data_IF_702231254501
#
_entry.id   IF_702231254501
#
_cell.length_a   1.000
_cell.length_b   1.000
_cell.length_c   1.000
_cell.angle_alpha   90.00
_cell.angle_beta   90.00
_cell.angle_gamma   90.00
#
_symmetry.space_group_name_H-M   'P 1'
#
loop_
_entity.id
_entity.type
_entity.pdbx_description
1 polymer ?
#
# COMPACT_ATOMS: atom_id res chain seq x y z
N UNK A 1 16.08 -38.40 35.17
CA UNK A 1 16.12 -39.11 33.77
C UNK A 1 17.21 -38.61 32.85
N UNK A 2 18.09 -38.68 32.59
CA UNK A 2 18.68 -37.78 31.38
C UNK A 2 18.67 -38.89 30.62
N UNK A 3 18.18 -38.23 28.99
CA UNK A 3 18.02 -39.09 27.87
C UNK A 3 19.38 -38.77 26.85
N UNK A 4 20.28 -39.39 26.78
CA UNK A 4 21.51 -39.23 26.01
C UNK A 4 21.37 -38.99 24.26
N UNK A 5 21.60 -37.98 23.55
CA UNK A 5 21.76 -37.44 22.23
C UNK A 5 22.52 -38.55 21.03
N UNK A 6 22.30 -38.78 20.49
CA UNK A 6 23.14 -39.77 19.74
C UNK A 6 23.11 -38.63 18.35
N UNK A 7 24.27 -38.67 18.02
CA UNK A 7 24.93 -37.55 16.40
C UNK A 7 24.82 -38.45 15.70
N UNK A 8 24.59 -38.11 14.25
CA UNK A 8 24.88 -39.10 13.18
C UNK A 8 26.29 -38.72 12.45
N UNK A 9 26.96 -40.03 11.60
CA UNK A 9 28.06 -40.00 11.03
C UNK A 9 27.99 -39.31 9.58
N UNK A 10 29.41 -38.47 9.07
CA UNK A 10 29.04 -38.15 8.14
C UNK A 10 29.86 -38.39 6.60
N UNK A 11 29.16 -38.41 5.41
CA UNK A 11 29.54 -38.83 4.55
C UNK A 11 30.57 -38.23 3.50
N UNK A 12 31.66 -38.70 2.88
CA UNK A 12 32.42 -38.28 2.14
C UNK A 12 32.54 -37.72 0.89
N UNK A 13 33.43 -36.98 0.31
CA UNK A 13 32.89 -36.16 -0.90
C UNK A 13 34.33 -36.88 -1.48
N UNK A 14 33.21 -37.59 -2.88
CA UNK A 14 34.53 -38.25 -3.96
C UNK A 14 34.83 -36.65 -5.30
N UNK A 15 36.00 -36.81 -5.20
CA UNK A 15 36.50 -35.75 -5.91
C UNK A 15 36.99 -36.55 -7.27
N UNK A 16 36.11 -36.39 -8.52
CA UNK A 16 36.80 -37.03 -9.84
C UNK A 16 37.10 -35.63 -10.71
N UNK A 17 38.75 -35.75 -10.82
CA UNK A 17 38.96 -34.76 -11.86
C UNK A 17 39.80 -36.39 -13.17
N UNK A 18 39.57 -35.37 -14.14
CA UNK A 18 40.73 -35.42 -15.55
C UNK A 18 40.51 -36.05 -16.86
N UNK A 19 41.26 -35.16 -17.24
CA UNK A 19 41.49 -35.33 -18.86
C UNK A 19 40.99 -34.68 -20.25
N UNK A 20 41.35 -34.06 -20.74
CA UNK A 20 41.66 -33.70 -22.00
C UNK A 20 41.65 -34.72 -23.21
N UNK A 21 41.50 -35.00 -24.82
CA UNK A 21 42.83 -33.76 -25.40
C UNK A 21 41.80 -33.60 -26.59
N UNK A 22 42.69 -32.33 -27.68
CA UNK A 22 42.36 -31.83 -28.73
C UNK A 22 41.79 -32.56 -30.09
N UNK A 23 41.24 -31.93 -31.39
CA UNK A 23 41.73 -32.01 -32.64
C UNK A 23 41.37 -30.75 -32.95
N UNK A 24 42.46 -29.93 -34.22
CA UNK A 24 42.33 -29.10 -35.00
C UNK A 24 41.36 -29.61 -36.46
N UNK A 25 40.65 -29.04 -37.66
CA UNK A 25 41.08 -28.48 -38.47
C UNK A 25 39.84 -27.58 -39.48
N UNK A 26 39.99 -26.71 -40.50
CA UNK A 26 39.98 -26.09 -41.25
C UNK A 26 38.94 -26.38 -42.06
N UNK A 27 38.68 -25.00 -42.71
CA UNK A 27 38.39 -24.69 -44.55
C UNK A 27 36.46 -24.25 -44.44
N UNK A 28 36.52 -23.04 -44.64
CA UNK A 28 35.66 -22.25 -46.07
C UNK A 28 34.52 -22.50 -45.97
N UNK A 29 33.86 -21.66 -46.75
CA UNK A 29 32.61 -21.06 -47.64
C UNK A 29 31.30 -20.74 -47.42
N UNK A 30 31.52 -19.07 -47.56
CA UNK A 30 30.16 -18.47 -48.05
C UNK A 30 28.58 -19.17 -48.35
N UNK A 31 28.04 -18.73 -47.38
CA UNK A 31 26.52 -18.97 -47.95
C UNK A 31 25.83 -17.68 -47.13
N UNK A 32 25.33 -16.27 -47.52
CA UNK A 32 24.99 -15.21 -47.37
C UNK A 32 23.30 -15.50 -47.73
N UNK A 33 22.56 -16.31 -46.67
CA UNK A 33 21.26 -16.48 -46.95
C UNK A 33 20.67 -15.94 -45.68
N UNK A 34 19.75 -14.76 -45.44
CA UNK A 34 19.01 -14.30 -45.06
C UNK A 34 18.47 -15.17 -43.83
N UNK A 35 18.98 -14.91 -42.67
CA UNK A 35 18.23 -15.81 -41.69
C UNK A 35 17.25 -15.34 -40.93
N UNK A 36 15.96 -15.80 -40.96
CA UNK A 36 14.90 -14.85 -39.96
C UNK A 36 15.22 -14.89 -38.52
N UNK A 37 15.63 -13.29 -38.17
CA UNK A 37 16.02 -12.98 -37.27
C UNK A 37 14.85 -13.88 -36.28
N UNK A 38 15.33 -14.82 -35.72
CA UNK A 38 14.73 -15.35 -33.94
C UNK A 38 14.46 -14.25 -33.49
N UNK A 39 13.60 -13.93 -33.17
CA UNK A 39 12.75 -13.37 -32.33
C UNK A 39 13.89 -13.59 -31.10
N UNK A 40 14.61 -12.74 -30.67
CA UNK A 40 15.34 -12.80 -29.23
C UNK A 40 14.36 -12.53 -28.52
N UNK A 41 14.09 -13.69 -28.13
CA UNK A 41 12.87 -13.59 -26.65
C UNK A 41 14.28 -12.75 -25.27
N UNK A 42 14.14 -11.78 -25.37
CA UNK A 42 14.84 -10.83 -24.23
C UNK A 42 14.05 -11.62 -22.52
N UNK A 43 14.62 -12.35 -22.59
CA UNK A 43 14.39 -13.22 -21.30
C UNK A 43 14.78 -12.12 -20.07
N UNK A 44 13.44 -11.23 -19.95
CA UNK A 44 14.02 -10.21 -18.73
C UNK A 44 13.86 -10.91 -17.48
N UNK A 45 15.37 -10.65 -17.08
CA UNK A 45 16.18 -11.71 -16.29
C UNK A 45 15.32 -10.98 -14.86
N UNK A 46 14.50 -12.20 -14.48
CA UNK A 46 13.50 -11.81 -13.29
C UNK A 46 14.55 -11.14 -11.90
N UNK A 47 14.37 -9.94 -11.83
CA UNK A 47 15.09 -9.12 -10.48
C UNK A 47 14.81 -10.03 -9.41
N UNK A 48 15.98 -11.00 -8.85
CA UNK A 48 15.59 -11.69 -7.56
C UNK A 48 15.57 -10.88 -6.35
N UNK A 49 14.22 -10.70 -5.62
CA UNK A 49 14.22 -10.11 -4.48
C UNK A 49 14.35 -11.24 -3.42
N UNK A 50 14.91 -10.50 -2.29
CA UNK A 50 15.43 -11.07 -0.79
C UNK A 50 13.88 -11.00 -0.12
N UNK A 51 12.96 -10.27 -0.12
CA UNK A 51 11.64 -9.92 0.45
C UNK A 51 10.54 -10.65 -0.11
N UNK A 52 9.36 -10.45 0.87
CA UNK A 52 8.27 -10.58 -0.09
C UNK A 52 7.67 -9.59 -1.57
N UNK A 53 7.03 -10.89 -2.46
CA UNK A 53 7.58 -9.61 -3.63
C UNK A 53 5.91 -10.12 -4.30
N UNK A 54 4.89 -8.95 -4.66
CA UNK A 54 3.83 -9.57 -5.24
C UNK A 54 3.66 -8.63 -6.61
N UNK A 55 3.88 -9.44 -8.06
CA UNK A 55 4.38 -8.89 -9.07
C UNK A 55 2.59 -8.83 -9.54
N UNK A 56 2.20 -7.60 -9.63
CA UNK A 56 0.41 -7.53 -10.33
C UNK A 56 0.84 -7.71 -11.87
N UNK A 57 -0.35 -8.45 -12.60
CA UNK A 57 -0.54 -8.62 -13.93
C UNK A 57 -1.45 -7.46 -14.50
N UNK A 58 -0.81 -5.99 -14.74
CA UNK A 58 -1.38 -4.65 -14.66
C UNK A 58 -0.53 -3.72 -15.16
N UNK A 59 -0.64 -2.67 -16.14
CA UNK A 59 0.91 -1.87 -16.37
C UNK A 59 0.85 -0.84 -15.42
N UNK A 60 -0.19 -0.39 -14.80
CA UNK A 60 -0.46 0.31 -14.03
C UNK A 60 -1.31 0.43 -12.60
N UNK A 61 -0.44 0.50 -11.47
CA UNK A 61 -1.71 0.18 -10.26
C UNK A 61 -2.67 1.57 -9.86
N UNK A 62 -3.46 1.21 -9.84
CA UNK A 62 -4.44 2.43 -9.96
C UNK A 62 -4.33 2.83 -8.49
N UNK A 63 -5.28 4.08 -8.54
CA UNK A 63 -5.09 4.70 -7.05
C UNK A 63 -6.02 3.79 -5.84
N UNK A 64 -7.44 3.22 -6.73
CA UNK A 64 -7.97 2.14 -5.97
C UNK A 64 -7.87 1.04 -5.64
N UNK A 65 -6.67 -0.05 -6.71
CA UNK A 65 -5.96 -0.62 -6.15
C UNK A 65 -4.87 -0.53 -5.52
N UNK A 66 -4.03 0.78 -5.41
CA UNK A 66 -3.04 0.99 -4.11
C UNK A 66 -3.78 0.80 -3.05
N UNK A 67 -4.89 1.82 -2.67
CA UNK A 67 -5.42 2.20 -1.56
C UNK A 67 -6.48 0.55 -0.89
N UNK A 68 -7.06 -0.39 -1.80
CA UNK A 68 -7.30 -1.74 -1.18
C UNK A 68 -6.44 -2.65 -1.11
N UNK A 69 -5.06 -2.95 -1.71
CA UNK A 69 -4.24 -3.56 -1.09
C UNK A 69 -3.34 -3.17 0.12
N UNK A 70 -2.82 -1.84 0.28
CA UNK A 70 -2.49 -1.51 1.68
C UNK A 70 -3.80 -1.37 2.33
N UNK A 71 -5.10 -1.51 2.79
CA UNK A 71 -5.49 -1.96 3.66
C UNK A 71 -5.79 -3.56 4.06
N UNK A 72 -5.68 -4.15 2.87
CA UNK A 72 -5.70 -5.35 3.27
C UNK A 72 -4.13 -5.81 3.84
N UNK A 73 -3.26 -5.21 3.63
CA UNK A 73 -1.74 -5.42 4.25
C UNK A 73 -2.10 -5.11 5.68
N UNK A 74 -2.64 -3.99 6.11
CA UNK A 74 -2.50 -3.35 7.38
C UNK A 74 -3.44 -4.72 8.23
N UNK A 75 -4.54 -5.26 7.86
CA UNK A 75 -5.24 -6.37 8.04
C UNK A 75 -4.94 -7.36 8.85
N UNK A 76 -3.45 -7.69 7.23
CA UNK A 76 -2.53 -9.07 7.77
C UNK A 76 -1.90 -9.06 8.22
N UNK A 77 -0.79 -7.86 8.49
CA UNK A 77 -0.08 -7.54 9.72
C UNK A 77 -0.30 -7.35 11.07
N UNK A 78 -2.01 -6.79 11.12
CA UNK A 78 -2.22 -7.01 12.28
C UNK A 78 -2.37 -8.22 12.83
N UNK A 79 -3.20 -9.34 12.49
CA UNK A 79 -3.22 -10.98 12.82
C UNK A 79 -1.62 -11.61 12.57
N UNK A 80 -1.24 -11.51 11.52
CA UNK A 80 0.48 -11.92 11.92
C UNK A 80 1.29 -11.32 12.82
N UNK A 81 1.20 -10.23 13.61
CA UNK A 81 1.82 -9.71 14.81
C UNK A 81 0.93 -9.95 15.80
N UNK A 82 -0.08 -10.94 15.56
CA UNK A 82 -0.62 -11.33 17.04
C UNK A 82 -1.67 -9.91 17.31
N UNK A 83 -1.90 -8.59 17.01
CA UNK A 83 -2.49 -8.03 17.10
C UNK A 83 -3.57 -7.69 17.39
N UNK A 84 -4.72 -9.18 16.75
CA UNK A 84 -5.90 -9.45 16.68
C UNK A 84 -5.96 -10.18 16.50
N UNK A 85 -7.19 -11.24 17.01
CA UNK A 85 -7.07 -13.20 17.39
C UNK A 85 -7.63 -13.80 16.19
N UNK A 86 -8.14 -12.71 15.16
CA UNK A 86 -8.62 -13.69 13.93
C UNK A 86 -8.32 -12.79 13.14
N UNK A 87 -8.22 -12.67 11.77
CA UNK A 87 -8.43 -11.69 10.36
C UNK A 87 -9.75 -10.63 10.47
N UNK A 88 -9.30 -9.44 10.34
CA UNK A 88 -10.25 -8.61 10.35
C UNK A 88 -11.87 -9.25 9.30
N UNK A 89 -11.78 -9.93 8.28
CA UNK A 89 -12.59 -10.54 7.47
C UNK A 89 -13.58 -11.29 8.69
N UNK A 90 -12.99 -12.13 9.21
CA UNK A 90 -13.91 -13.12 10.25
C UNK A 90 -14.64 -12.50 11.28
N UNK A 91 -13.19 -11.32 12.38
CA UNK A 91 -13.90 -10.62 13.05
C UNK A 91 -15.54 -10.18 12.59
N UNK A 92 -15.31 -9.61 11.68
CA UNK A 92 -16.65 -8.49 11.26
C UNK A 92 -18.10 -9.70 10.96
N UNK A 93 -17.92 -10.94 10.77
CA UNK A 93 -18.94 -11.63 10.64
C UNK A 93 -19.21 -12.82 11.80
N UNK A 94 -18.22 -12.70 12.99
CA UNK A 94 -18.49 -13.57 14.52
C UNK A 94 -19.52 -12.74 14.95
N UNK A 95 -20.77 -13.49 15.86
CA UNK A 95 -21.80 -12.51 16.24
C UNK A 95 -21.23 -12.09 17.87
N UNK A 96 -21.41 -10.86 18.20
CA UNK A 96 -21.09 -10.63 19.62
C UNK A 96 -20.90 -11.56 20.79
N UNK A 97 -20.56 -12.22 21.65
CA UNK A 97 -20.76 -12.71 22.50
C UNK A 97 -21.62 -12.01 23.99
N UNK A 98 -22.26 -12.40 24.03
CA UNK A 98 -23.53 -11.42 25.32
C UNK A 98 -22.29 -11.61 26.33
N UNK A 99 -21.47 -12.51 26.89
CA UNK A 99 -21.23 -12.50 28.24
C UNK A 99 -19.87 -11.14 28.58
N UNK A 100 -19.44 -10.99 27.60
CA UNK A 100 -18.62 -9.98 27.28
C UNK A 100 -18.96 -9.19 26.28
N UNK A 101 -18.75 -7.94 27.29
CA UNK A 101 -19.15 -5.97 26.56
C UNK A 101 -18.46 -5.49 25.85
N UNK A 102 -17.28 -6.07 26.67
CA UNK A 102 -15.93 -5.30 26.64
C UNK A 102 -15.04 -5.42 24.96
N UNK A 103 -14.77 -6.81 25.38
CA UNK A 103 -14.75 -7.61 24.30
C UNK A 103 -15.56 -7.23 22.41
N UNK A 104 -16.20 -7.52 22.42
CA UNK A 104 -17.05 -6.85 21.73
C UNK A 104 -17.12 -5.41 21.15
N UNK A 105 -16.94 -4.49 22.34
CA UNK A 105 -16.93 -3.11 21.72
C UNK A 105 -15.64 -2.94 20.90
N UNK A 106 -14.31 -3.69 21.49
CA UNK A 106 -12.78 -3.28 21.51
C UNK A 106 -12.96 -4.11 19.50
N UNK A 107 -13.75 -4.90 19.29
CA UNK A 107 -14.14 -5.69 17.74
C UNK A 107 -14.84 -4.80 17.47
N UNK A 108 -15.72 -3.95 17.67
CA UNK A 108 -16.36 -3.28 16.86
C UNK A 108 -15.55 -1.93 16.20
N UNK A 109 -14.95 -1.45 17.69
CA UNK A 109 -13.49 -0.09 17.29
C UNK A 109 -13.33 -0.53 15.92
N UNK A 110 -12.29 -1.73 16.46
CA UNK A 110 -10.89 -2.00 15.65
C UNK A 110 -11.81 -2.01 13.67
N UNK A 111 -12.98 -2.67 13.93
CA UNK A 111 -13.80 -3.32 12.67
C UNK A 111 -14.05 -1.59 12.25
N UNK A 112 -14.71 -0.44 12.67
CA UNK A 112 -14.88 0.63 12.06
C UNK A 112 -13.62 1.54 12.16
N UNK A 113 -12.53 1.46 12.58
CA UNK A 113 -11.03 1.87 12.48
C UNK A 113 -10.77 1.48 10.95
N UNK A 114 -10.63 0.24 10.73
CA UNK A 114 -10.22 -0.37 9.57
C UNK A 114 -10.91 0.28 7.99
N UNK A 115 -12.20 -0.03 8.73
CA UNK A 115 -13.26 0.78 7.50
C UNK A 115 -13.34 2.36 7.04
N UNK A 116 -12.63 3.03 8.54
CA UNK A 116 -12.42 4.21 8.40
C UNK A 116 -11.21 4.25 7.74
N UNK A 117 -10.01 4.08 8.25
CA UNK A 117 -8.34 3.86 7.15
C UNK A 117 -8.67 3.50 5.90
N UNK A 118 -9.76 2.50 5.26
CA UNK A 118 -9.74 1.86 4.09
C UNK A 118 -10.50 2.81 2.94
N UNK A 119 -11.59 3.98 4.08
CA UNK A 119 -11.96 4.87 2.94
C UNK A 119 -11.21 5.86 2.93
N UNK A 120 -10.15 6.80 4.06
CA UNK A 120 -8.93 7.06 4.20
C UNK A 120 -8.04 6.70 3.21
N UNK A 121 -7.87 5.82 2.72
CA UNK A 121 -6.61 5.33 2.04
C UNK A 121 -6.95 5.54 0.39
N UNK A 122 -8.28 5.49 0.08
CA UNK A 122 -9.10 5.98 -1.32
C UNK A 122 -8.58 7.13 -1.67
N UNK A 123 -9.33 8.18 -0.91
CA UNK A 123 -8.75 9.58 -1.12
C UNK A 123 -7.04 9.72 -1.04
N UNK A 124 -6.44 9.60 0.17
CA UNK A 124 -4.90 9.17 0.25
C UNK A 124 -4.20 8.98 -1.21
N UNK A 125 -4.51 8.09 -1.92
CA UNK A 125 -3.55 7.45 -3.31
C UNK A 125 -4.02 8.68 -4.34
N UNK A 126 -5.32 9.05 -3.83
CA UNK A 126 -5.78 10.07 -5.06
C UNK A 126 -4.95 11.52 -4.94
N UNK A 127 -4.99 11.85 -4.56
CA UNK A 127 -4.17 12.94 -3.63
C UNK A 127 -2.70 13.33 -3.68
N UNK A 128 -2.14 11.53 -3.47
CA UNK A 128 -0.67 11.67 -3.55
C UNK A 128 -0.46 11.08 -5.03
N UNK A 129 -1.11 10.55 -6.19
CA UNK A 129 -0.93 10.74 -7.30
C UNK A 129 -1.06 11.88 -7.89
N UNK A 130 -2.05 12.96 -7.60
CA UNK A 130 -2.16 14.50 -7.64
C UNK A 130 -0.64 14.97 -7.47
N UNK A 131 -0.39 15.16 -6.10
CA UNK A 131 0.89 15.42 -5.64
C UNK A 131 2.23 15.12 -6.62
N UNK A 132 2.37 13.73 -6.78
CA UNK A 132 3.38 13.31 -7.76
C UNK A 132 3.38 13.94 -8.83
N UNK A 133 2.53 13.94 -9.46
CA UNK A 133 1.58 14.73 -11.00
C UNK A 133 2.65 16.43 -10.83
N UNK A 134 2.43 17.27 -9.85
CA UNK A 134 2.79 18.47 -9.77
C UNK A 134 4.24 18.45 -9.38
N UNK A 135 4.44 17.73 -8.72
CA UNK A 135 6.72 17.36 -8.74
C UNK A 135 6.96 17.24 -9.83
N UNK A 136 6.03 16.11 -10.98
CA UNK A 136 7.02 15.56 -12.41
C UNK A 136 7.08 17.32 -13.11
N UNK A 137 6.21 18.03 -13.07
CA UNK A 137 5.39 19.00 -13.83
C UNK A 137 6.61 19.92 -13.97
N UNK A 138 7.35 20.46 -12.13
CA UNK A 138 8.11 21.30 -12.14
C UNK A 138 9.56 20.72 -12.62
N UNK A 139 9.94 19.63 -12.36
CA UNK A 139 11.05 19.29 -13.07
C UNK A 139 11.42 19.71 -14.63
N UNK A 140 10.39 19.26 -15.14
CA UNK A 140 10.31 19.60 -16.62
C UNK A 140 10.28 20.99 -17.35
N UNK A 141 10.87 22.00 -16.57
CA UNK A 141 11.05 23.40 -17.14
C UNK A 141 12.36 23.40 -18.20
N UNK A 142 12.26 22.81 -19.16
CA UNK A 142 13.42 23.18 -20.24
C UNK A 142 13.51 21.66 -20.84
N UNK A 143 13.10 20.75 -20.53
CA UNK A 143 13.02 19.36 -21.42
C UNK A 143 11.55 19.04 -22.54
N UNK A 144 12.05 18.52 -23.82
CA UNK A 144 11.14 18.45 -24.56
C UNK A 144 10.56 16.77 -24.00
N UNK A 145 8.82 17.27 -23.98
CA UNK A 145 7.91 16.38 -23.33
C UNK A 145 8.28 14.68 -23.14
N UNK A 146 8.92 14.34 -21.96
CA UNK A 146 9.10 12.86 -21.41
C UNK A 146 7.72 12.89 -20.82
N UNK A 147 7.16 11.22 -21.36
CA UNK A 147 6.33 10.41 -20.98
C UNK A 147 6.24 10.42 -19.47
N UNK A 148 5.43 10.63 -18.82
CA UNK A 148 4.85 10.54 -17.03
C UNK A 148 5.64 9.39 -16.93
N UNK A 149 6.81 9.82 -15.66
CA UNK A 149 6.84 7.98 -14.99
C UNK A 149 6.10 7.63 -14.08
N UNK A 150 6.01 6.62 -13.86
CA UNK A 150 5.15 5.85 -13.60
C UNK A 150 6.14 5.96 -11.42
N UNK A 151 4.62 6.25 -10.61
CA UNK A 151 5.38 6.79 -9.06
C UNK A 151 5.96 5.19 -8.50
N UNK A 152 6.51 5.56 -7.09
CA UNK A 152 6.77 4.89 -6.37
C UNK A 152 6.45 5.46 -5.06
N UNK A 153 5.27 4.51 -4.24
CA UNK A 153 5.04 5.37 -2.89
C UNK A 153 5.19 3.83 -2.08
N UNK A 154 5.79 4.52 -0.59
CA UNK A 154 6.20 3.89 0.25
C UNK A 154 4.99 4.16 1.37
N UNK A 155 4.72 3.10 2.23
CA UNK A 155 4.28 3.15 3.46
C UNK A 155 4.68 2.77 4.24
N UNK A 156 4.60 2.63 6.01
CA UNK A 156 4.87 1.99 7.13
C UNK A 156 3.60 1.83 8.29
N UNK A 157 3.54 0.46 8.70
CA UNK A 157 2.98 -0.15 9.37
C UNK A 157 3.85 -0.28 10.65
N UNK A 158 3.63 1.03 11.72
CA UNK A 158 5.08 0.46 13.27
C UNK A 158 3.86 0.11 13.78
N UNK A 159 4.29 -0.81 14.96
CA UNK A 159 3.61 -1.69 15.73
C UNK A 159 4.18 -1.35 17.14
N UNK A 160 3.82 -0.61 18.18
CA UNK A 160 4.56 -0.20 19.80
C UNK A 160 3.81 0.81 19.98
N UNK A 161 4.03 1.32 21.26
CA UNK A 161 3.94 2.70 22.14
C UNK A 161 3.69 3.82 21.45
N UNK A 162 4.71 3.88 20.27
CA UNK A 162 5.31 5.22 19.71
C UNK A 162 5.84 4.94 18.77
N UNK A 163 6.26 5.82 17.68
CA UNK A 163 6.93 5.68 16.11
C UNK A 163 8.41 5.67 16.82
N UNK A 164 8.82 6.33 17.38
CA UNK A 164 10.00 6.53 17.70
C UNK A 164 10.16 4.97 18.66
N UNK A 165 9.57 4.18 19.83
CA UNK A 165 9.68 3.19 20.42
C UNK A 165 9.21 1.72 20.10
N UNK A 166 9.22 1.59 18.63
CA UNK A 166 8.19 0.81 18.22
C UNK A 166 8.85 -0.19 18.14
N UNK A 167 8.32 -1.97 18.47
CA UNK A 167 8.87 -2.96 18.33
C UNK A 167 8.88 -3.08 17.12
N UNK A 168 8.36 -3.17 16.32
CA UNK A 168 8.44 -4.08 14.94
C UNK A 168 7.96 -2.69 13.89
N UNK A 169 8.24 -3.08 13.10
CA UNK A 169 7.96 -1.82 11.34
C UNK A 169 7.77 -2.52 10.28
N UNK A 170 6.63 -2.54 9.68
CA UNK A 170 6.20 -3.63 8.21
C UNK A 170 6.53 -2.38 7.14
N UNK A 171 7.55 -2.43 6.30
CA UNK A 171 7.38 -1.53 5.28
C UNK A 171 6.50 -2.05 3.70
N UNK A 172 5.81 -1.04 3.30
CA UNK A 172 5.18 -1.18 2.06
C UNK A 172 5.92 -0.09 1.20
N UNK A 173 6.01 -0.98 -0.31
CA UNK A 173 6.71 -0.29 -0.75
C UNK A 173 5.84 -0.64 -2.65
N UNK A 174 5.13 0.17 -3.37
CA UNK A 174 4.65 -0.04 -4.39
C UNK A 174 5.04 1.20 -5.43
N UNK A 175 5.75 -0.10 -6.18
CA UNK A 175 6.42 0.62 -7.95
C UNK A 175 5.08 0.64 -8.97
N UNK A 176 5.46 1.75 -9.65
CA UNK A 176 4.12 1.12 -10.81
C UNK A 176 2.81 2.09 -10.65
N UNK A 177 2.80 3.33 -9.49
CA UNK A 177 1.69 3.73 -9.02
C UNK A 177 1.04 4.63 -9.90
N UNK A 178 -0.14 4.83 -11.06
CA UNK A 178 -0.51 5.82 -12.03
C UNK A 178 -0.46 6.71 -10.98
N UNK A 179 0.29 7.97 -12.03
CA UNK A 179 0.22 9.66 -12.02
C UNK A 179 -0.24 10.14 -12.91
N UNK A 180 -1.56 10.58 -12.05
CA UNK A 180 -2.71 11.56 -12.73
C UNK A 180 -2.81 12.89 -12.60
N UNK A 181 -2.77 14.22 -13.17
CA UNK A 181 -3.13 15.28 -13.10
C UNK A 181 -4.77 16.01 -12.70
N UNK A 182 -4.33 16.69 -11.66
CA UNK A 182 -5.91 16.92 -11.00
C UNK A 182 -6.15 18.42 -12.62
N UNK A 183 -7.16 18.05 -13.08
CA UNK A 183 -7.72 18.89 -14.35
C UNK A 183 -7.85 18.07 -15.45
N UNK A 184 -6.98 17.55 -15.66
CA UNK A 184 -6.71 16.16 -16.86
C UNK A 184 -7.85 15.38 -16.89
N UNK A 185 -8.69 15.47 -17.26
CA UNK A 185 -9.97 14.73 -18.04
C UNK A 185 -9.10 14.03 -18.76
N UNK A 186 -8.85 12.41 -17.91
CA UNK A 186 -8.44 10.87 -18.62
C UNK A 186 -8.73 10.49 -19.88
N UNK A 187 -9.37 11.61 -20.89
CA UNK A 187 -9.64 11.11 -22.64
C UNK A 187 -8.56 10.40 -22.91
N UNK A 188 -9.13 8.85 -22.51
CA UNK A 188 -8.40 7.87 -22.86
C UNK A 188 -7.59 8.05 -24.11
N UNK A 189 -6.82 7.56 -24.76
CA UNK A 189 -5.87 7.80 -25.88
C UNK A 189 -6.15 6.84 -26.69
N UNK A 190 -7.30 5.97 -27.00
CA UNK A 190 -7.50 5.39 -28.60
C UNK A 190 -7.86 6.47 -29.34
N UNK A 191 -7.35 7.13 -29.06
CA UNK A 191 -7.50 8.43 -30.64
C UNK A 191 -6.76 7.92 -32.07
N UNK A 192 -7.42 7.07 -32.04
CA UNK A 192 -7.12 6.63 -33.48
C UNK A 192 -6.12 7.57 -34.25
N UNK A 193 -5.03 7.59 -34.24
CA UNK A 193 -4.58 8.64 -35.52
C UNK A 193 -5.71 8.53 -37.05
N UNK A 194 -5.79 10.53 -36.43
CA UNK A 194 -6.53 10.57 -37.94
C UNK A 194 -5.25 11.47 -38.29
N UNK A 195 -5.12 11.27 -39.41
CA UNK A 195 -3.92 12.49 -40.23
C UNK A 195 -4.33 13.91 -40.17
N UNK A 196 -3.33 14.41 -39.81
CA UNK A 196 -3.38 15.62 -39.32
C UNK A 196 -3.80 16.65 -40.70
N UNK A 197 -5.55 17.92 -40.39
CA UNK A 197 -5.87 18.34 -41.11
C UNK A 197 -5.42 20.11 -41.11
N UNK A 198 -4.35 20.17 -41.97
CA UNK A 198 -4.30 21.76 -41.82
C UNK A 198 -4.78 22.78 -42.41
N UNK A 199 -4.54 24.00 -41.90
CA UNK A 199 -5.48 25.01 -41.38
C UNK A 199 -6.22 24.93 -40.72
N UNK A 200 -6.44 25.93 -40.16
CA UNK A 200 -6.29 27.57 -39.89
C UNK A 200 -6.01 28.46 -38.54
N UNK A 201 -4.78 29.44 -39.07
CA UNK A 201 -4.57 30.70 -38.63
C UNK A 201 -6.15 31.44 -38.10
N UNK A 202 -5.91 32.03 -37.06
CA UNK A 202 -6.55 33.14 -36.76
C UNK A 202 -5.82 33.50 -35.13
N UNK A 203 -5.28 34.09 -34.62
CA UNK A 203 -5.27 35.68 -35.09
C UNK A 203 -5.63 36.39 -33.38
N UNK A 204 -5.60 37.31 -33.01
CA UNK A 204 -5.15 38.19 -31.85
C UNK A 204 -6.10 38.55 -31.35
N UNK A 205 -5.75 38.69 -29.46
CA UNK A 205 -6.86 38.76 -28.45
C UNK A 205 -6.09 39.18 -27.30
N UNK A 206 -5.33 40.36 -27.45
CA UNK A 206 -4.80 40.94 -25.98
C UNK A 206 -5.76 41.29 -24.93
N UNK A 207 -5.22 41.07 -24.06
CA UNK A 207 -5.86 41.74 -22.77
C UNK A 207 -5.32 41.91 -21.76
N UNK A 208 -4.74 43.08 -21.18
CA UNK A 208 -3.63 43.44 -19.83
C UNK A 208 -4.79 42.95 -19.11
N UNK A 209 -4.13 43.83 -17.83
CA UNK A 209 -4.85 44.19 -16.65
C UNK A 209 -5.47 43.69 -15.64
N UNK A 210 -5.29 42.85 -14.30
CA UNK A 210 -5.64 44.00 -13.63
C UNK A 210 -4.68 43.06 -12.24
N UNK A 211 -4.17 43.97 -11.33
CA UNK A 211 -3.29 44.47 -10.22
C UNK A 211 -4.43 44.34 -9.11
N UNK A 212 -4.72 43.73 -8.12
CA UNK A 212 -5.09 43.76 -6.79
C UNK A 212 -4.37 43.08 -5.13
N UNK A 213 -3.85 43.93 -4.75
CA UNK A 213 -3.23 44.41 -3.76
C UNK A 213 -4.03 43.77 -2.68
N UNK A 214 -4.18 42.92 -1.42
CA UNK A 214 -5.01 42.90 -0.39
C UNK A 214 -3.70 42.19 1.00
N UNK A 215 -3.00 43.26 1.45
CA UNK A 215 -2.33 42.73 3.01
C UNK A 215 -3.06 42.85 3.45
N UNK A 216 -3.64 42.03 4.50
CA UNK A 216 -4.03 41.69 5.48
C UNK A 216 -3.16 40.73 7.10
N UNK A 217 -2.15 41.63 7.24
CA UNK A 217 -2.01 41.42 8.84
C UNK A 217 -3.07 41.10 9.85
N UNK A 218 -2.77 41.13 10.60
CA UNK A 218 -3.58 40.56 12.11
C UNK A 218 -3.89 38.80 12.31
N UNK A 219 -3.75 37.89 13.37
CA UNK A 219 -3.31 38.47 14.74
C UNK A 219 -2.45 37.69 15.85
N UNK A 220 -2.39 37.94 16.24
CA UNK A 220 -1.10 36.73 17.45
C UNK A 220 -2.15 36.41 18.35
N UNK A 221 -2.32 35.29 18.59
CA UNK A 221 -3.13 34.92 19.56
C UNK A 221 -2.16 33.69 20.79
N UNK A 222 -1.61 34.14 21.72
CA UNK A 222 -0.68 33.32 23.07
C UNK A 222 -1.05 32.05 23.25
N UNK A 223 -0.91 31.21 23.65
CA UNK A 223 -1.16 30.05 24.76
C UNK A 223 -2.04 29.80 25.72
N UNK A 224 -2.48 29.22 25.66
CA UNK A 224 -3.45 28.61 26.74
C UNK A 224 -3.08 26.77 27.15
N UNK A 225 -2.39 26.81 28.03
CA UNK A 225 -2.16 26.21 29.08
C UNK A 225 -3.74 25.35 29.87
N UNK A 226 -4.13 24.38 29.76
CA UNK A 226 -5.20 23.79 30.34
C UNK A 226 -4.44 22.60 31.07
N UNK A 227 -4.44 22.96 32.09
CA UNK A 227 -3.87 21.42 32.97
C UNK A 227 -4.82 20.74 33.39
N UNK A 228 -4.73 19.52 33.65
CA UNK A 228 -5.20 18.19 34.96
C UNK A 228 -6.69 18.25 35.14
N UNK A 229 -7.29 16.85 34.92
CA UNK A 229 -8.36 16.83 35.50
C UNK A 229 -8.13 15.02 35.69
N UNK A 230 -7.81 15.12 36.64
CA UNK A 230 -8.13 13.07 37.21
C UNK A 230 -9.34 12.81 37.34
N UNK A 231 -10.72 12.66 36.34
CA UNK A 231 -11.73 12.34 37.02
C UNK A 231 -11.59 10.54 37.49
N UNK A 232 -11.47 10.30 38.20
CA UNK A 232 -11.88 9.07 39.24
C UNK A 232 -13.27 8.76 39.64
N UNK A 233 -13.95 8.16 38.73
CA UNK A 233 -15.44 8.01 38.67
C UNK A 233 -15.65 6.04 39.03
N UNK A 234 -15.22 6.65 40.22
CA UNK A 234 -16.09 4.81 41.17
C UNK A 234 -17.87 4.89 40.96
N UNK A 235 -17.60 3.74 40.23
CA UNK A 235 -19.77 3.38 39.78
C UNK A 235 -20.02 1.71 40.70
N UNK A 236 -19.76 1.84 41.35
CA UNK A 236 -20.51 0.49 41.64
C UNK A 236 -21.81 0.78 42.07
N UNK A 237 -22.36 -0.19 40.60
CA UNK A 237 -24.37 0.43 40.40
C UNK A 237 -24.29 -1.68 40.12
N UNK A 238 -24.71 -2.40 41.55
CA UNK A 238 -26.21 -2.91 41.42
C UNK A 238 -26.51 -4.09 40.53
N UNK A 239 -26.59 -5.26 41.28
CA UNK A 239 -27.07 -6.19 40.87
C UNK A 239 -28.46 -6.38 41.21
N UNK A 240 -28.91 -6.19 39.85
CA UNK A 240 -30.73 -6.42 40.38
C UNK A 240 -30.87 -7.63 39.46
N UNK A 241 -31.58 -8.97 40.05
CA UNK A 241 -32.18 -10.37 40.22
C UNK A 241 -33.31 -9.85 39.46
N UNK A 242 -33.13 -10.12 38.40
CA UNK A 242 -34.66 -10.08 37.34
C UNK A 242 -35.16 -11.45 36.35
N UNK A 243 -35.71 -12.25 37.26
CA UNK A 243 -36.85 -13.06 37.03
C UNK A 243 -37.26 -13.68 35.82
N UNK A 244 -37.57 -14.23 35.32
CA UNK A 244 -38.61 -15.70 34.32
C UNK A 244 -39.47 -14.93 34.00
N UNK A 245 -39.85 -14.13 32.73
CA UNK A 245 -41.08 -14.98 31.88
C UNK A 245 -40.54 -14.99 30.27
N UNK A 246 -41.02 -16.87 29.53
CA UNK A 246 -41.28 -17.22 28.90
C UNK A 246 -43.15 -17.19 28.66
N UNK A 247 -43.70 -17.40 27.59
CA UNK A 247 -43.56 -16.68 26.34
C UNK A 247 -44.37 -16.24 25.62
N UNK A 248 -44.31 -15.67 24.32
CA UNK A 248 -45.58 -15.14 23.54
C UNK A 248 -45.14 -15.09 22.02
N UNK A 249 -46.04 -15.84 21.42
CA UNK A 249 -46.03 -16.37 20.63
C UNK A 249 -47.02 -15.06 19.90
N UNK A 250 -46.69 -14.24 18.37
CA UNK A 250 -47.31 -13.48 17.67
C UNK A 250 -46.86 -13.05 16.67
N UNK A 251 -47.70 -14.37 15.73
CA UNK A 251 -47.79 -14.07 14.23
C UNK A 251 -48.62 -12.47 13.42
N UNK A 252 -48.07 -11.41 13.13
CA UNK A 252 -48.12 -10.27 13.05
C UNK A 252 -47.57 -10.15 11.28
N UNK A 253 -48.32 -10.69 10.69
CA UNK A 253 -47.87 -9.76 8.89
C UNK A 253 -48.24 -9.00 8.39
N UNK A 254 -47.47 -8.01 8.06
CA UNK A 254 -47.17 -6.77 8.31
C UNK A 254 -48.25 -6.26 6.29
N UNK A 255 -49.25 -5.40 6.94
CA UNK A 255 -49.93 -5.39 5.44
C UNK A 255 -49.54 -4.09 4.67
N UNK A 256 -49.74 -4.39 3.04
CA UNK A 256 -49.37 -3.69 1.77
C UNK A 256 -50.12 -2.31 1.97
N UNK A 257 -49.53 -1.01 1.89
CA UNK A 257 -50.10 0.08 2.06
C UNK A 257 -50.95 0.09 0.78
N UNK A 258 -51.86 1.19 0.93
CA UNK A 258 -52.68 1.51 -0.80
C UNK A 258 -51.97 2.09 -2.08
N UNK A 259 -52.02 1.76 -3.11
CA UNK A 259 -51.62 2.64 -4.09
C UNK A 259 -52.08 3.46 -4.47
N UNK A 260 -51.74 5.10 -3.86
CA UNK A 260 -52.25 6.05 -4.53
C UNK A 260 -51.68 6.95 -5.42
N UNK A 261 -52.65 6.52 -6.65
CA UNK A 261 -52.28 7.15 -8.11
C UNK A 261 -52.04 8.95 -7.73
N UNK A 262 -51.25 8.91 -8.42
CA UNK A 262 -50.53 10.73 -8.62
C UNK A 262 -49.88 10.82 -9.95
N UNK A 263 -50.74 11.63 -10.76
CA UNK A 263 -50.62 11.86 -12.04
C UNK A 263 -50.08 12.94 -12.25
N UNK A 264 -48.79 12.53 -13.42
CA UNK A 264 -48.15 13.52 -14.26
C UNK A 264 -46.09 14.00 -13.19
N UNK A 265 -45.64 13.06 -14.04
CA UNK A 265 -44.60 14.47 -14.61
C UNK A 265 -43.76 13.97 -15.47
N UNK A 266 -43.30 14.71 -16.57
CA UNK A 266 -42.37 14.28 -18.09
C UNK A 266 -41.26 13.40 -17.86
N UNK A 267 -41.81 12.84 -18.70
CA UNK A 267 -40.73 11.99 -19.71
C UNK A 267 -39.17 12.28 -19.61
N UNK A 268 -38.60 11.49 -18.62
CA UNK A 268 -36.92 12.23 -19.51
C UNK A 268 -36.36 11.31 -20.52
N UNK A 269 -36.14 12.33 -21.36
CA UNK A 269 -36.25 11.62 -22.72
C UNK A 269 -34.81 10.35 -22.50
N UNK A 270 -35.14 9.08 -22.93
CA UNK A 270 -34.14 8.23 -23.28
C UNK A 270 -33.00 8.67 -23.77
N UNK A 271 -32.10 9.01 -23.16
CA UNK A 271 -30.42 9.11 -23.34
C UNK A 271 -30.10 7.66 -23.15
N UNK A 272 -29.86 7.49 -24.34
CA UNK A 272 -28.95 6.19 -24.78
C UNK A 272 -27.85 5.80 -23.51
N UNK A 273 -28.47 5.00 -22.32
CA UNK A 273 -27.95 4.30 -21.32
C UNK A 273 -26.77 3.42 -22.07
N UNK A 274 -25.88 4.19 -21.96
CA UNK A 274 -24.30 3.71 -22.35
C UNK A 274 -24.51 1.80 -21.58
N UNK A 275 -24.25 0.65 -21.72
CA UNK A 275 -23.96 -0.29 -21.63
C UNK A 275 -22.93 -0.56 -20.43
N UNK A 276 -23.43 -1.26 -19.14
CA UNK A 276 -22.45 -1.20 -17.86
C UNK A 276 -21.34 -0.92 -18.48
N UNK A 277 -20.25 -0.59 -18.33
CA UNK A 277 -18.74 -1.06 -19.51
C UNK A 277 -18.92 -2.23 -18.55
N UNK A 278 -17.90 -3.38 -19.12
CA UNK A 278 -17.65 -4.51 -18.98
C UNK A 278 -16.15 -4.56 -17.94
N UNK A 279 -15.77 -2.96 -17.92
CA UNK A 279 -14.68 -2.07 -17.15
C UNK A 279 -14.65 -2.78 -16.05
N UNK A 280 -15.47 -2.28 -14.91
CA UNK A 280 -16.08 -2.71 -13.67
C UNK A 280 -16.06 -3.92 -13.14
N UNK A 281 -16.41 -4.91 -14.00
CA UNK A 281 -16.35 -6.48 -13.68
C UNK A 281 -15.23 -6.27 -13.28
N UNK A 282 -14.50 -6.55 -14.77
CA UNK A 282 -12.87 -6.65 -14.50
C UNK A 282 -12.32 -6.42 -13.61
N UNK A 283 -12.26 -5.31 -13.63
CA UNK A 283 -11.62 -4.25 -12.15
C UNK A 283 -12.03 -4.93 -10.87
N UNK A 284 -12.61 -5.33 -10.33
CA UNK A 284 -13.30 -5.87 -9.36
C UNK A 284 -12.15 -7.33 -9.06
N UNK A 285 -12.49 -8.29 -10.23
CA UNK A 285 -11.78 -9.53 -10.39
C UNK A 285 -10.28 -9.20 -10.33
N UNK A 286 -9.67 -7.97 -11.49
CA UNK A 286 -7.76 -7.68 -10.69
C UNK A 286 -8.06 -8.20 -9.50
N UNK A 287 -8.80 -6.88 -8.94
CA UNK A 287 -8.50 -6.57 -7.60
C UNK A 287 -8.54 -7.85 -6.47
N UNK A 288 -9.65 -8.80 -6.81
CA UNK A 288 -9.72 -9.88 -5.85
C UNK A 288 -8.42 -10.61 -6.14
N UNK A 289 -8.27 -10.63 -7.39
CA UNK A 289 -6.70 -11.70 -7.41
C UNK A 289 -5.87 -10.90 -6.76
N UNK A 290 -5.51 -9.68 -7.07
CA UNK A 290 -4.23 -9.21 -6.55
C UNK A 290 -4.35 -8.90 -4.72
N UNK A 291 -5.48 -9.33 -4.60
CA UNK A 291 -5.76 -9.72 -2.55
C UNK A 291 -5.29 -10.62 -2.56
N UNK A 292 -5.86 -11.82 -3.09
CA UNK A 292 -5.71 -13.06 -2.57
C UNK A 292 -3.99 -13.44 -2.91
N UNK A 293 -3.48 -12.83 -4.14
CA UNK A 293 -2.20 -12.88 -4.46
C UNK A 293 -1.21 -12.52 -3.61
N UNK A 294 -1.43 -11.00 -2.92
CA UNK A 294 -1.01 -10.31 -1.75
C UNK A 294 -1.11 -11.34 -0.58
N UNK A 295 -2.10 -12.38 -0.25
CA UNK A 295 -2.51 -12.90 1.07
C UNK A 295 -0.96 -14.17 1.26
N UNK A 296 -1.36 -14.84 -0.13
CA UNK A 296 -0.59 -15.97 -0.38
C UNK A 296 0.94 -15.59 -0.02
N UNK A 297 1.04 -14.51 -0.61
CA UNK A 297 2.55 -14.16 -0.69
C UNK A 297 2.96 -14.11 1.03
N UNK A 298 2.06 -13.38 1.55
CA UNK A 298 2.30 -13.00 3.22
C UNK A 298 2.30 -14.08 3.91
N UNK A 299 1.47 -14.81 3.43
CA UNK A 299 1.20 -16.74 4.51
C UNK A 299 2.86 -17.39 4.07
N UNK A 300 3.15 -17.61 2.61
CA UNK A 300 4.48 -17.67 2.36
C UNK A 300 5.93 -17.18 2.91
N UNK A 301 5.54 -16.30 3.18
CA UNK A 301 6.69 -15.30 4.15
C UNK A 301 6.54 -15.49 5.38
N UNK A 302 5.33 -15.86 6.32
CA UNK A 302 5.37 -16.55 7.68
C UNK A 302 6.00 -17.76 7.95
N UNK A 303 6.04 -18.60 6.81
CA UNK A 303 6.76 -20.17 6.97
C UNK A 303 8.50 -19.82 6.98
N UNK A 304 8.73 -18.78 7.14
CA UNK A 304 10.02 -18.77 7.14
C UNK A 304 11.19 -18.90 7.88
N UNK A 305 11.89 -19.59 7.96
CA UNK A 305 12.38 -20.40 10.06
C UNK A 305 13.23 -19.45 10.66
N UNK A 306 13.37 -18.31 10.34
CA UNK A 306 13.94 -16.94 10.66
C UNK A 306 12.40 -16.16 11.55
N UNK A 307 11.44 -16.67 11.51
CA UNK A 307 10.16 -16.21 12.40
C UNK A 307 9.37 -15.53 11.24
N UNK A 308 9.96 -14.97 10.27
CA UNK A 308 9.08 -14.54 9.09
C UNK A 308 9.01 -13.10 9.59
N UNK A 309 7.12 -12.89 8.82
CA UNK A 309 6.27 -11.96 9.25
C UNK A 309 5.72 -11.99 11.10
N UNK A 310 5.96 -13.68 11.02
CA UNK A 310 5.53 -13.72 12.41
C UNK A 310 5.91 -13.73 13.64
N UNK A 311 6.38 -12.44 14.06
CA UNK A 311 7.16 -12.11 15.60
C UNK A 311 5.71 -12.16 16.06
N UNK A 312 5.73 -12.97 16.98
CA UNK A 312 4.71 -12.87 18.34
C UNK A 312 4.78 -11.64 19.37
N UNK A 313 4.02 -10.37 18.97
CA UNK A 313 4.12 -9.34 19.92
C UNK A 313 2.88 -9.27 20.53
N UNK A 314 2.76 -9.06 21.84
CA UNK A 314 1.60 -8.33 23.18
C UNK A 314 0.47 -7.21 22.03
N UNK A 315 -0.42 -6.64 22.04
CA UNK A 315 -1.23 -6.16 21.56
C UNK A 315 -0.61 -4.99 21.79
N UNK A 316 -0.34 -3.94 21.13
CA UNK A 316 -0.37 -2.81 21.17
C UNK A 316 -0.66 -1.68 19.93
N UNK A 317 -0.41 -0.54 19.88
CA UNK A 317 -0.75 0.58 19.08
C UNK A 317 0.21 0.46 17.74
N UNK A 318 -0.92 0.40 16.72
CA UNK A 318 -0.58 0.71 15.42
C UNK A 318 -0.33 1.89 14.90
N UNK A 319 0.79 2.40 14.42
CA UNK A 319 0.92 3.65 13.89
C UNK A 319 0.77 3.28 11.99
N UNK A 320 0.60 4.23 11.30
CA UNK A 320 0.47 3.97 9.31
C UNK A 320 0.92 5.60 9.41
N UNK A 321 2.18 5.29 8.48
CA UNK A 321 2.50 6.22 8.13
C UNK A 321 2.93 6.73 6.28
N UNK A 322 3.03 7.44 5.83
CA UNK A 322 2.68 7.86 4.15
C UNK A 322 3.79 8.47 3.77
N UNK A 323 5.01 7.61 3.11
CA UNK A 323 6.19 9.23 2.95
C UNK A 323 5.24 9.84 1.65
N UNK A 324 5.67 10.85 1.63
CA UNK A 324 4.94 11.88 0.33
C UNK A 324 5.21 13.50 0.30
N UNK A 325 5.46 13.88 -0.67
CA UNK A 325 5.51 15.05 -1.06
C UNK A 325 5.09 16.15 0.43
N UNK A 326 6.06 17.46 0.27
CA UNK A 326 5.69 18.50 1.84
C UNK A 326 4.34 18.96 0.75
N UNK A 327 3.96 19.12 -0.23
CA UNK A 327 3.01 19.77 -0.95
C UNK A 327 1.32 18.85 -0.72
N UNK A 328 1.69 17.28 -0.49
CA UNK A 328 0.90 16.66 0.06
C UNK A 328 0.00 16.90 1.02
N UNK A 329 -1.53 17.28 0.61
CA UNK A 329 -2.21 17.73 1.87
C UNK A 329 -3.65 16.87 1.56
N UNK A 330 -3.75 16.20 2.90
CA UNK A 330 -5.24 15.23 2.98
C UNK A 330 -5.44 15.92 4.56
N UNK A 331 -7.03 15.65 5.04
CA UNK A 331 -6.78 16.10 6.47
C UNK A 331 -7.22 15.19 7.31
N UNK A 332 -7.01 13.93 6.80
CA UNK A 332 -6.43 12.81 7.78
C UNK A 332 -5.03 12.54 8.39
N UNK A 333 -4.35 13.33 7.98
CA UNK A 333 -2.75 13.26 7.80
C UNK A 333 -1.81 14.30 7.98
N UNK A 334 -1.45 14.13 8.99
CA UNK A 334 -0.38 14.83 10.11
C UNK A 334 1.17 15.26 9.22
N UNK A 335 1.40 16.28 8.76
CA UNK A 335 3.01 15.92 8.70
C UNK A 335 3.83 15.94 9.65
N UNK A 336 5.05 14.95 9.87
CA UNK A 336 6.22 14.60 10.57
C UNK A 336 7.39 14.55 10.06
N UNK A 337 8.04 15.47 9.88
CA UNK A 337 9.04 16.06 9.92
C UNK A 337 10.52 15.49 10.31
N UNK A 338 9.99 15.34 11.94
CA UNK A 338 10.91 15.02 13.18
C UNK A 338 11.30 13.21 12.75
N UNK A 339 10.75 12.49 12.11
CA UNK A 339 10.76 11.51 12.00
C UNK A 339 11.35 10.78 10.15
N UNK A 340 11.16 11.80 9.31
CA UNK A 340 12.08 11.66 7.94
C UNK A 340 13.34 11.09 8.26
N UNK A 341 14.21 12.14 8.86
CA UNK A 341 15.58 11.41 8.82
C UNK A 341 16.64 9.65 9.49
N UNK A 342 14.93 9.25 10.37
CA UNK A 342 15.42 8.39 10.89
C UNK A 342 14.37 6.67 10.27
N UNK A 343 13.48 7.27 9.83
CA UNK A 343 12.84 6.28 8.90
C UNK A 343 13.24 6.11 7.32
N UNK A 344 13.97 7.46 6.58
CA UNK A 344 14.40 7.01 5.55
C UNK A 344 15.62 6.43 5.76
N UNK A 345 16.79 6.59 6.53
CA UNK A 345 17.77 5.31 6.87
C UNK A 345 16.91 4.32 6.75
N UNK A 346 16.60 3.58 7.65
CA UNK A 346 15.50 2.66 8.14
C UNK A 346 15.45 2.02 6.62
N UNK A 347 14.16 2.62 5.63
CA UNK A 347 14.08 2.61 4.37
C UNK A 347 14.86 2.56 3.14
N UNK A 348 16.27 2.96 3.37
CA UNK A 348 17.28 2.98 2.57
C UNK A 348 17.86 1.62 2.95
N UNK A 349 17.97 1.19 3.93
CA UNK A 349 18.69 0.11 4.92
C UNK A 349 18.10 -1.44 4.06
N UNK A 350 16.40 -1.29 4.24
CA UNK A 350 15.64 -2.20 3.69
C UNK A 350 15.80 -1.99 1.90
N UNK A 351 15.43 -1.29 1.36
CA UNK A 351 15.74 -1.37 0.17
C UNK A 351 17.28 -1.77 -0.63
N UNK A 352 17.95 -1.49 0.09
CA UNK A 352 19.52 -2.12 0.13
C UNK A 352 19.45 -3.34 -0.04
N UNK A 353 18.75 -3.65 1.08
CA UNK A 353 19.24 -5.27 1.54
C UNK A 353 18.14 -6.14 0.73
N UNK A 354 16.86 -5.68 0.44
CA UNK A 354 15.56 -6.02 -0.55
C UNK A 354 16.00 -7.02 -1.97
N UNK A 355 17.55 -6.26 -2.74
CA UNK A 355 18.08 -6.93 -3.74
C UNK A 355 18.97 -7.44 -4.15
N UNK A 356 18.92 -8.72 -4.08
CA UNK A 356 20.00 -9.67 -4.29
C UNK A 356 20.68 -9.65 -5.27
N UNK A 357 21.97 -9.10 -5.02
CA UNK A 357 23.05 -9.08 -6.46
C UNK A 357 23.20 -10.57 -6.99
N UNK A 358 22.82 -10.72 -8.14
CA UNK A 358 23.09 -12.40 -8.58
C UNK A 358 24.56 -12.34 -8.81
N UNK A 359 25.11 -11.16 -8.80
CA UNK A 359 26.97 -11.72 -8.92
C UNK A 359 28.10 -11.33 -7.90
N UNK A 360 27.08 -11.34 -6.69
CA UNK A 360 27.77 -12.05 -5.08
C UNK A 360 27.20 -13.20 -4.93
N UNK A 361 27.99 -14.10 -5.58
CA UNK A 361 27.49 -15.94 -5.58
C UNK A 361 28.22 -16.39 -4.59
N UNK A 362 28.79 -15.36 -3.92
CA UNK A 362 29.50 -16.25 -2.49
C UNK A 362 28.63 -15.84 -1.48
N UNK A 363 27.41 -17.16 -0.85
CA UNK A 363 27.00 -17.02 -0.03
C UNK A 363 27.61 -16.75 1.48
N UNK A 364 28.12 -15.79 1.83
CA UNK A 364 28.79 -15.14 2.97
C UNK A 364 27.38 -16.30 4.07
N UNK A 365 27.56 -16.73 4.79
CA UNK A 365 26.92 -16.33 5.79
C UNK A 365 26.80 -15.28 6.41
N UNK A 366 26.25 -14.43 6.36
CA UNK A 366 26.06 -13.13 6.89
C UNK A 366 24.99 -13.35 8.12
N UNK A 367 26.12 -13.90 9.07
CA UNK A 367 25.27 -14.03 10.35
C UNK A 367 23.57 -13.08 10.97
N UNK A 368 22.57 -13.34 10.28
CA UNK A 368 21.30 -12.21 10.88
C UNK A 368 22.15 -11.76 12.19
N UNK A 369 22.44 -10.91 11.65
CA UNK A 369 22.71 -8.79 12.98
C UNK A 369 21.89 -9.02 13.53
N UNK A 370 21.68 -9.78 14.51
CA UNK A 370 20.42 -9.43 15.99
C UNK A 370 20.85 -8.23 16.26
N UNK A 371 21.46 -7.19 15.70
CA UNK A 371 21.03 -5.86 16.00
C UNK A 371 20.18 -5.48 17.10
N UNK A 372 20.47 -5.19 18.09
CA UNK A 372 19.34 -5.20 19.26
C UNK A 372 18.72 -3.66 18.79
N UNK A 373 17.60 -3.97 18.42
CA UNK A 373 16.64 -3.16 17.82
C UNK A 373 15.62 -3.57 17.31
N UNK A 374 14.32 -2.57 16.83
CA UNK A 374 13.07 -2.88 16.26
C UNK A 374 13.44 -4.03 14.62
N UNK A 375 12.55 -4.92 14.14
CA UNK A 375 12.59 -5.51 13.38
C UNK A 375 11.80 -4.98 12.12
N UNK A 376 12.97 -4.89 11.39
CA UNK A 376 12.28 -4.29 9.95
C UNK A 376 12.12 -5.10 9.07
N UNK A 377 10.75 -5.56 9.04
CA UNK A 377 10.22 -6.05 7.68
C UNK A 377 9.74 -5.67 6.50
N UNK A 378 9.03 -6.31 5.14
CA UNK A 378 8.32 -5.46 4.34
C UNK A 378 8.04 -6.32 3.13
N UNK A 379 7.30 -5.84 2.47
CA UNK A 379 6.41 -6.41 1.10
C UNK A 379 6.92 -5.12 -0.26
N UNK A 380 7.34 -5.92 -0.78
CA UNK A 380 7.08 -5.06 -2.03
C UNK A 380 5.63 -5.63 -3.26
N UNK A 381 5.15 -4.79 -3.58
CA UNK A 381 4.21 -4.82 -4.69
C UNK A 381 4.52 -3.98 -6.37
N UNK A 382 4.71 -4.35 -7.01
CA UNK A 382 5.03 -3.79 -8.40
C UNK A 382 4.09 -4.23 -9.42
N UNK A 383 3.71 -3.50 -10.49
CA UNK A 383 2.59 -3.59 -11.53
C UNK A 383 4.08 -4.00 -12.62
N UNK A 384 3.03 -4.49 -13.93
CA UNK A 384 4.09 -5.38 -14.93
C UNK A 384 5.22 -4.34 -15.64
N UNK A 385 6.25 -5.21 -15.55
CA UNK A 385 7.22 -4.47 -16.43
C UNK A 385 8.44 -3.53 -15.03
N UNK A 386 8.03 -3.38 -13.60
CA UNK A 386 8.10 -2.74 -12.88
C UNK A 386 9.15 -3.54 -11.96
N UNK A 387 10.53 -2.98 -11.51
CA UNK A 387 11.48 -3.51 -11.21
C UNK A 387 11.67 -2.60 -9.21
N UNK A 388 12.18 -3.07 -8.42
CA UNK A 388 12.41 -2.61 -7.27
C UNK A 388 13.32 -1.36 -7.42
N UNK A 389 13.43 -0.47 -6.77
CA UNK A 389 14.72 0.60 -6.93
C UNK A 389 15.13 0.99 -5.54
N UNK A 390 16.50 0.45 -5.40
CA UNK A 390 17.51 0.48 -4.17
C UNK A 390 17.61 2.16 -3.58
N UNK A 391 17.07 3.07 -4.61
CA UNK A 391 18.04 4.38 -4.19
C UNK A 391 16.55 5.14 -3.90
N UNK A 392 16.40 5.90 -3.01
CA UNK A 392 15.38 6.21 -2.53
C UNK A 392 15.90 7.88 -3.03
N UNK A 393 15.01 8.20 -4.24
CA UNK A 393 15.14 9.89 -5.05
C UNK A 393 15.32 11.04 -3.63
N UNK A 394 16.88 11.44 -4.27
CA UNK A 394 17.68 12.47 -3.33
C UNK A 394 16.81 13.39 -3.62
N UNK A 395 16.30 14.21 -2.52
CA UNK A 395 15.70 15.75 -3.04
C UNK A 395 16.53 16.67 -4.18
N UNK A 396 16.13 16.76 -5.43
CA UNK A 396 16.49 17.42 -6.18
C UNK A 396 16.80 18.72 -5.51
N UNK A 397 17.82 19.93 -5.92
CA UNK A 397 17.90 21.28 -5.24
C UNK A 397 16.38 21.91 -5.77
N UNK A 398 15.58 21.23 -6.97
CA UNK A 398 14.82 21.67 -7.44
C UNK A 398 13.26 21.79 -6.38
N UNK A 399 13.03 22.67 -5.42
CA UNK A 399 12.09 23.10 -4.95
C UNK A 399 12.14 22.72 -3.28
N UNK A 400 11.99 22.76 -2.24
CA UNK A 400 11.79 22.18 -0.81
C UNK A 400 10.39 21.46 -0.71
N UNK A 401 9.12 22.09 -1.15
CA UNK A 401 7.95 21.83 -1.42
C UNK A 401 7.91 20.36 -1.75
N UNK A 402 8.96 19.43 -2.77
CA UNK A 402 9.26 18.58 -3.31
C UNK A 402 9.93 17.39 -2.59
N UNK A 403 10.41 17.88 -1.09
CA UNK A 403 11.05 16.85 -0.31
C UNK A 403 10.24 16.03 -0.01
N UNK A 404 10.45 14.80 0.08
CA UNK A 404 9.23 13.72 0.66
C UNK A 404 9.99 13.85 2.11
N UNK A 405 8.66 13.67 3.21
CA UNK A 405 8.82 13.48 4.25
C UNK A 405 7.35 12.87 4.92
N UNK A 406 7.67 12.12 6.42
CA UNK A 406 6.74 10.94 6.39
C UNK A 406 5.52 11.84 7.03
N UNK A 407 3.93 11.59 7.02
CA UNK A 407 2.93 11.84 7.12
C UNK A 407 2.34 10.53 8.45
N UNK A 408 1.66 11.07 9.24
CA UNK A 408 1.40 10.40 10.23
C UNK A 408 -0.35 10.19 10.24
N UNK A 409 -1.15 9.15 9.69
CA UNK A 409 -2.77 8.91 9.86
C UNK A 409 -3.16 9.44 11.16
N UNK A 410 -3.99 10.19 11.40
CA UNK A 410 -4.60 10.92 12.45
C UNK A 410 -5.40 10.29 13.70
N UNK A 411 -5.84 9.32 13.51
CA UNK A 411 -6.41 8.04 14.23
C UNK A 411 -5.74 6.93 14.22
N UNK A 412 -5.59 5.72 15.45
CA UNK A 412 -5.20 5.29 16.04
C UNK A 412 -5.89 3.94 15.89
N UNK A 413 -5.20 2.57 15.71
CA UNK A 413 -5.39 1.02 15.82
C UNK A 413 -5.04 0.27 17.34
N UNK A 414 -5.51 -0.09 17.84
CA UNK A 414 -5.12 -0.77 18.97
C UNK A 414 -5.48 -1.98 19.06
N UNK A 415 -4.39 -2.96 19.33
CA UNK A 415 -4.51 -4.16 18.96
C UNK A 415 -5.08 -4.80 20.79
N UNK A 416 -5.90 -5.99 20.53
CA UNK A 416 -6.93 -6.57 21.57
C UNK A 416 -6.36 -8.40 21.29
N UNK A 417 -5.92 -8.97 22.69
CA UNK A 417 -6.07 -10.22 22.90
C UNK A 417 -7.32 -10.94 23.07
N UNK A 418 -8.37 -10.06 24.01
CA UNK A 418 -9.15 -11.20 24.41
C UNK A 418 -10.47 -11.01 23.56
N UNK A 419 -10.99 -11.96 23.66
CA UNK A 419 -11.97 -12.62 22.69
C UNK A 419 -12.85 -13.27 23.49
#
# INVERSE_FOLDING_TARGET
MPILASAPPGSEAVKLNDHQPMRRTTAAVVQDLAQPQKPEIEHQTLQQLAIPAVRLDVDEISSAMAARLTASLVSHVLFLKSQIPFPVVQLSRMPGSKADSRSAKKKLDLVNTIDLLSSHLHTTFRALSTAFAASQMNGQKGQTARPLQKAQAHMAVVLGPTVGTSKAKVLLVMSGLEVKHAGVASGSKTAKTLPPTVADKSDEGDQEDHEANDDTDEDDVPDSDSEDTEDEGDSEYSDEDGSDQEPGSSDESPATPPRSGSSRSVSPSSETAEPPSATFLEEQQILRTADRLLSRTLASACAEPDGGLSSELAPTQTHILLRAPRRFSHPEWTPRQNFTRSLDKTLSEYLAAAIKDPASSAPKPSKPSYTVGSRTEGVWIGSRGERLQPKLDHPSEETEEDDMIWWTWNSKIVGFSDW
#
